data_IF_902848605715
#
_entry.id   IF_902848605715
#
_cell.length_a   1.000
_cell.length_b   1.000
_cell.length_c   1.000
_cell.angle_alpha   90.00
_cell.angle_beta   90.00
_cell.angle_gamma   90.00
#
_symmetry.space_group_name_H-M   'P 1'
#
loop_
_entity.id
_entity.type
_entity.pdbx_description
1 polymer ?
#
# COMPACT_ATOMS: atom_id res chain seq x y z
N UNK A 1 -23.87 -1.34 4.12
CA UNK A 1 -22.91 -0.56 3.86
C UNK A 1 -22.74 -0.24 2.48
N UNK A 2 -22.01 1.13 2.27
CA UNK A 2 -21.76 1.79 0.57
C UNK A 2 -20.40 0.68 0.75
N UNK A 3 -20.05 0.10 -0.35
CA UNK A 3 -19.13 -1.13 -0.73
C UNK A 3 -18.05 -0.12 -0.75
N UNK A 4 -16.26 -0.20 -0.83
CA UNK A 4 -14.91 0.00 -1.59
C UNK A 4 -15.72 1.16 -2.81
N UNK A 5 -14.63 2.41 -2.96
CA UNK A 5 -14.99 3.27 -3.80
C UNK A 5 -14.71 1.79 -5.18
N UNK A 6 -14.77 2.64 -6.39
CA UNK A 6 -14.79 1.75 -7.27
C UNK A 6 -13.11 1.57 -7.57
N UNK A 7 -12.70 2.23 -7.63
CA UNK A 7 -11.37 1.94 -7.56
C UNK A 7 -10.85 1.03 -7.13
N UNK A 8 -11.13 0.77 -5.81
CA UNK A 8 -10.89 0.26 -5.31
C UNK A 8 -11.37 -1.60 -4.92
N UNK A 9 -12.74 -1.08 -5.69
CA UNK A 9 -13.73 -2.29 -5.72
C UNK A 9 -12.80 -3.32 -7.58
N UNK A 10 -12.36 -2.71 -8.27
CA UNK A 10 -11.46 -3.60 -9.26
C UNK A 10 -10.62 -3.89 -8.44
N UNK A 11 -9.71 -3.42 -7.99
CA UNK A 11 -8.21 -4.40 -6.99
C UNK A 11 -8.89 -5.73 -6.43
N UNK A 12 -9.59 -5.29 -5.66
CA UNK A 12 -10.62 -6.47 -5.12
C UNK A 12 -11.43 -7.71 -5.71
N UNK A 13 -11.85 -7.40 -6.91
CA UNK A 13 -12.80 -8.20 -7.80
C UNK A 13 -11.62 -9.24 -7.89
N UNK A 14 -10.20 -8.17 -8.52
CA UNK A 14 -8.84 -9.50 -8.86
C UNK A 14 -8.14 -9.60 -8.04
N UNK A 15 -8.18 -9.57 -6.80
CA UNK A 15 -7.33 -10.56 -5.87
C UNK A 15 -8.62 -11.43 -5.72
N UNK A 16 -10.01 -11.53 -5.26
CA UNK A 16 -10.88 -12.59 -5.70
C UNK A 16 -10.30 -12.98 -6.91
N UNK A 17 -10.50 -13.27 -8.04
CA UNK A 17 -10.10 -14.25 -9.39
C UNK A 17 -9.24 -14.85 -9.19
N UNK A 18 -7.97 -14.15 -8.93
CA UNK A 18 -7.00 -14.60 -8.53
C UNK A 18 -7.04 -15.60 -7.49
N UNK A 19 -7.53 -15.29 -6.14
CA UNK A 19 -7.54 -16.53 -4.88
C UNK A 19 -8.65 -17.75 -5.74
N UNK A 20 -9.55 -17.22 -5.40
CA UNK A 20 -10.49 -18.84 -6.42
C UNK A 20 -10.22 -19.10 -7.30
N UNK A 21 -9.80 -18.79 -8.57
CA UNK A 21 -8.41 -19.54 -9.15
C UNK A 21 -7.20 -20.41 -8.92
N UNK A 22 -6.72 -19.81 -7.78
CA UNK A 22 -5.37 -20.27 -7.12
C UNK A 22 -5.70 -22.00 -6.79
N UNK A 23 -4.84 -22.79 -6.53
CA UNK A 23 -4.95 -24.33 -6.50
C UNK A 23 -4.49 -24.14 -5.03
N UNK A 24 -4.99 -25.44 -4.42
CA UNK A 24 -4.54 -26.06 -2.93
C UNK A 24 -3.31 -25.80 -2.69
N UNK A 25 -2.88 -25.66 -1.48
CA UNK A 25 -3.36 -24.52 -0.68
C UNK A 25 -3.53 -23.00 -0.88
N UNK A 26 -4.53 -22.90 -0.44
CA UNK A 26 -4.92 -21.04 -1.01
C UNK A 26 -3.81 -20.22 -0.64
N UNK A 27 -3.79 -19.12 -1.58
CA UNK A 27 -3.05 -18.20 -0.96
C UNK A 27 -3.34 -17.35 0.29
N UNK A 28 -2.68 -16.64 0.96
CA UNK A 28 -3.13 -15.71 1.98
C UNK A 28 -3.24 -14.32 0.95
N UNK A 29 -4.27 -12.91 0.98
CA UNK A 29 -4.50 -12.19 0.89
C UNK A 29 -3.93 -10.97 2.02
N UNK A 30 -3.16 -10.40 1.60
CA UNK A 30 -2.84 -9.35 2.87
C UNK A 30 -3.40 -7.81 2.32
N UNK A 31 -4.24 -7.12 3.07
CA UNK A 31 -4.84 -5.83 2.71
C UNK A 31 -3.78 -4.94 3.29
N UNK A 32 -3.85 -3.41 2.34
CA UNK A 32 -3.00 -3.10 3.32
C UNK A 32 -4.22 -1.54 3.41
N UNK A 33 -3.13 -0.39 4.28
CA UNK A 33 -3.59 0.91 4.52
C UNK A 33 -4.32 0.46 5.54
N UNK A 34 -3.93 1.67 6.58
CA UNK A 34 -5.06 2.43 7.42
C UNK A 34 -5.60 3.61 6.77
N UNK A 35 -4.88 4.45 5.96
CA UNK A 35 -5.84 5.32 5.35
C UNK A 35 -4.63 6.55 4.60
N UNK A 36 -4.82 7.57 4.85
CA UNK A 36 -3.89 8.47 4.61
C UNK A 36 -3.45 10.07 5.42
N UNK A 37 -2.27 10.36 5.19
CA UNK A 37 -2.02 12.11 6.38
C UNK A 37 -2.84 12.56 5.51
N UNK A 38 -3.85 13.05 4.26
CA UNK A 38 -4.48 13.83 3.81
C UNK A 38 -5.68 14.17 4.26
N UNK A 39 -6.47 12.92 4.87
CA UNK A 39 -7.86 13.48 5.16
C UNK A 39 -7.85 13.08 6.91
N UNK A 40 -9.22 12.97 7.33
CA UNK A 40 -9.35 12.15 8.44
C UNK A 40 -9.81 10.70 8.03
N UNK A 41 -9.56 9.53 9.40
CA UNK A 41 -9.84 8.31 9.06
C UNK A 41 -11.44 8.39 9.15
N UNK A 42 -11.81 7.85 8.36
CA UNK A 42 -13.56 7.35 8.55
C UNK A 42 -13.89 6.85 9.84
N UNK A 43 -15.17 6.90 10.68
CA UNK A 43 -15.42 6.37 11.68
C UNK A 43 -16.67 5.41 11.07
N UNK A 44 -16.79 4.18 11.65
CA UNK A 44 -18.25 3.65 11.61
C UNK A 44 -19.24 4.32 12.70
N UNK A 45 -20.71 3.86 12.90
CA UNK A 45 -21.37 3.81 13.68
C UNK A 45 -21.73 3.80 14.94
N UNK A 46 -20.83 3.11 14.92
CA UNK A 46 -20.10 3.64 16.79
C UNK A 46 -18.59 3.96 16.74
N UNK A 47 -18.23 4.82 16.48
CA UNK A 47 -17.51 5.65 16.52
C UNK A 47 -16.14 5.48 16.65
N UNK A 48 -15.67 4.13 16.27
CA UNK A 48 -14.31 3.19 16.32
C UNK A 48 -13.90 4.02 14.54
N UNK A 49 -12.18 3.74 14.44
CA UNK A 49 -12.12 4.81 13.24
C UNK A 49 -12.00 3.04 12.01
N UNK A 50 -12.31 3.80 10.87
CA UNK A 50 -12.29 2.38 9.41
C UNK A 50 -11.07 2.66 8.98
N UNK A 51 -10.64 1.41 8.86
CA UNK A 51 -9.09 1.53 8.05
C UNK A 51 -9.52 1.08 6.84
N UNK A 52 -8.62 0.62 5.73
CA UNK A 52 -9.02 0.48 4.48
C UNK A 52 -8.40 -0.51 4.17
N UNK A 53 -7.58 -1.43 5.09
CA UNK A 53 -7.42 -2.66 5.22
C UNK A 53 -8.10 -3.48 5.90
N UNK A 54 -8.99 -3.15 6.84
CA UNK A 54 -10.24 -3.67 7.85
C UNK A 54 -11.51 -3.91 6.56
N UNK A 55 -11.40 -2.71 5.83
CA UNK A 55 -12.94 -2.79 4.95
C UNK A 55 -13.24 -3.39 3.48
N UNK A 56 -11.31 -3.49 2.84
CA UNK A 56 -11.42 -4.32 2.11
C UNK A 56 -11.09 -6.13 2.44
N UNK A 57 -10.81 -6.14 3.65
CA UNK A 57 -10.93 -7.44 4.37
C UNK A 57 -12.63 -7.89 4.58
N UNK A 58 -13.02 -7.02 5.21
CA UNK A 58 -14.80 -7.64 5.08
C UNK A 58 -15.57 -8.02 3.62
N UNK A 59 -14.88 -6.90 2.94
CA UNK A 59 -15.55 -6.88 1.64
C UNK A 59 -15.59 -8.57 0.58
N UNK A 60 -14.16 -9.33 1.15
CA UNK A 60 -14.07 -10.16 0.58
C UNK A 60 -14.11 -11.41 1.43
N UNK A 61 -13.92 -11.31 3.36
CA UNK A 61 -15.00 -11.86 3.93
C UNK A 61 -16.71 -12.49 3.61
N UNK A 62 -17.11 -11.28 3.24
CA UNK A 62 -18.63 -11.03 2.35
C UNK A 62 -18.69 -12.19 1.10
N UNK A 63 -17.65 -12.50 0.57
CA UNK A 63 -17.61 -13.27 -0.39
C UNK A 63 -17.01 -14.32 -0.39
N UNK A 64 -17.02 -14.68 1.05
CA UNK A 64 -16.74 -15.98 0.85
C UNK A 64 -14.79 -16.71 1.27
N UNK A 65 -14.01 -15.51 1.09
CA UNK A 65 -12.63 -15.71 1.36
C UNK A 65 -12.94 -16.09 3.25
N UNK A 66 -11.76 -17.03 3.40
CA UNK A 66 -11.80 -17.36 4.89
C UNK A 66 -11.07 -16.75 5.96
N UNK A 67 -11.61 -16.35 7.26
CA UNK A 67 -11.12 -15.33 7.96
C UNK A 67 -9.42 -16.04 8.40
N UNK A 68 -9.10 -17.26 7.79
CA UNK A 68 -8.03 -17.90 8.06
C UNK A 68 -6.79 -17.28 7.16
N UNK A 69 -7.09 -16.82 5.55
CA UNK A 69 -6.79 -16.55 4.75
C UNK A 69 -6.59 -14.84 4.78
N UNK A 70 -6.68 -14.19 5.71
CA UNK A 70 -7.12 -12.53 5.63
C UNK A 70 -5.73 -12.32 6.31
N UNK A 71 -4.61 -11.45 6.39
CA UNK A 71 -4.21 -10.43 6.75
C UNK A 71 -4.51 -9.11 6.32
N UNK A 72 -4.36 -8.14 7.84
CA UNK A 72 -4.84 -7.07 7.30
C UNK A 72 -3.45 -6.28 7.82
N UNK A 73 -3.55 -5.02 7.02
CA UNK A 73 -1.96 -4.12 7.44
C UNK A 73 -2.24 -2.72 7.51
N UNK A 74 -2.58 -2.30 8.76
CA UNK A 74 -3.21 -1.35 9.15
C UNK A 74 -2.48 -0.10 9.77
N UNK A 75 -1.22 -0.26 9.42
CA UNK A 75 -0.60 0.93 10.00
C UNK A 75 0.00 1.93 8.80
N UNK A 76 0.12 1.60 7.47
CA UNK A 76 0.46 2.32 6.22
C UNK A 76 -0.12 3.34 6.22
N UNK A 77 0.31 4.43 5.71
CA UNK A 77 -0.50 5.66 5.39
C UNK A 77 -0.48 6.34 3.90
N UNK A 78 0.85 5.74 3.33
CA UNK A 78 1.32 5.69 1.74
C UNK A 78 1.94 4.78 1.59
N UNK A 79 2.22 4.62 0.46
CA UNK A 79 2.85 3.21 -0.42
C UNK A 79 4.41 2.86 -0.03
N UNK A 80 5.29 3.26 0.58
CA UNK A 80 6.61 3.34 1.05
C UNK A 80 5.82 2.21 2.19
N UNK A 81 5.46 2.86 3.00
CA UNK A 81 4.75 2.26 4.16
C UNK A 81 3.77 0.73 3.84
N UNK A 82 3.01 0.70 3.18
CA UNK A 82 2.20 -0.22 2.22
C UNK A 82 3.14 -1.41 2.04
N UNK A 83 3.97 -1.32 1.30
CA UNK A 83 5.47 -2.03 1.01
C UNK A 83 6.02 -2.69 2.30
N UNK A 84 6.42 -1.58 3.04
CA UNK A 84 7.70 -1.70 4.25
C UNK A 84 6.77 -2.72 5.26
N UNK A 85 5.48 -1.99 6.13
CA UNK A 85 4.62 -2.93 7.06
C UNK A 85 3.98 -3.95 6.49
N UNK A 86 3.52 -4.61 4.98
CA UNK A 86 3.57 -5.83 4.72
C UNK A 86 4.76 -6.68 4.49
N UNK A 87 6.04 -6.18 4.07
CA UNK A 87 6.65 -7.18 4.50
C UNK A 87 7.26 -7.68 6.01
N UNK A 88 7.33 -6.41 6.92
CA UNK A 88 7.63 -7.01 8.42
C UNK A 88 6.61 -7.44 9.21
N UNK A 89 5.04 -7.30 9.25
CA UNK A 89 4.12 -7.47 9.17
C UNK A 89 3.82 -8.82 9.06
N UNK A 90 4.30 -9.40 8.05
CA UNK A 90 3.36 -10.31 7.67
C UNK A 90 4.06 -11.05 6.46
N UNK A 91 5.06 -10.63 5.96
CA UNK A 91 5.66 -11.46 4.26
C UNK A 91 7.21 -12.20 4.92
N UNK A 92 7.75 -11.50 6.21
CA UNK A 92 9.07 -12.06 6.15
C UNK A 92 9.01 -12.97 7.18
N UNK A 93 8.24 -12.56 7.95
CA UNK A 93 7.51 -13.47 10.13
C UNK A 93 7.17 -14.63 8.89
N UNK A 94 6.45 -15.18 8.09
CA UNK A 94 5.55 -15.70 7.50
C UNK A 94 6.21 -17.03 6.33
N UNK A 95 7.43 -16.41 5.74
CA UNK A 95 8.07 -17.06 4.74
C UNK A 95 7.45 -16.53 3.47
N UNK A 96 6.23 -15.66 3.58
CA UNK A 96 5.88 -15.55 2.00
C UNK A 96 6.94 -14.91 0.83
N UNK A 97 7.55 -15.69 -0.24
CA UNK A 97 8.22 -15.50 -0.82
C UNK A 97 8.00 -15.04 -2.24
N UNK A 98 6.76 -15.72 -2.34
CA UNK A 98 5.82 -15.29 -3.88
C UNK A 98 5.15 -14.41 -3.72
N UNK A 99 4.95 -12.80 -4.49
CA UNK A 99 3.71 -12.36 -4.27
C UNK A 99 3.34 -11.72 -5.10
N UNK A 100 1.60 -11.57 -5.49
CA UNK A 100 0.81 -10.86 -6.74
C UNK A 100 0.48 -9.46 -5.97
N UNK A 101 1.13 -8.38 -6.69
CA UNK A 101 1.21 -6.75 -6.19
C UNK A 101 -0.23 -6.65 -7.38
N UNK A 102 -1.27 -6.41 -6.56
CA UNK A 102 -2.37 -5.81 -7.18
C UNK A 102 -2.67 -4.03 -7.36
N UNK A 103 -2.52 -3.68 -7.92
CA UNK A 103 -3.03 -1.90 -8.08
C UNK A 103 -3.39 -2.04 -9.07
N UNK A 104 -4.32 -0.15 -9.04
CA UNK A 104 -4.92 0.62 -10.17
C UNK A 104 -3.83 0.76 -11.28
N UNK A 105 -3.71 0.92 -12.96
CA UNK A 105 -2.85 1.12 -13.49
C UNK A 105 -2.01 2.64 -13.31
N UNK A 106 -3.15 3.73 -12.75
CA UNK A 106 -2.07 5.21 -12.72
C UNK A 106 -1.29 5.03 -11.43
N UNK A 107 -1.38 4.31 -10.54
CA UNK A 107 -0.69 4.10 -9.49
C UNK A 107 0.56 3.08 -9.40
N UNK A 108 0.52 2.32 -10.35
CA UNK A 108 1.54 0.89 -10.46
C UNK A 108 2.69 1.27 -10.77
N UNK A 109 2.96 2.63 -11.83
CA UNK A 109 4.92 2.62 -11.99
C UNK A 109 5.22 2.92 -10.80
N UNK A 110 5.06 3.59 -9.10
CA UNK A 110 5.09 3.88 -8.01
C UNK A 110 5.25 2.70 -7.43
N UNK A 111 4.12 2.03 -7.41
CA UNK A 111 4.24 0.64 -6.47
C UNK A 111 5.36 -0.14 -6.93
N UNK A 112 5.39 -0.28 -8.12
CA UNK A 112 6.33 -1.24 -8.57
C UNK A 112 8.04 -0.81 -8.62
N UNK A 113 8.22 0.67 -8.74
CA UNK A 113 9.44 0.94 -8.18
C UNK A 113 9.42 0.93 -6.69
N UNK A 114 8.47 1.17 -5.65
CA UNK A 114 8.82 0.71 -4.03
C UNK A 114 8.86 -0.46 -3.93
N UNK A 115 7.86 -1.63 -4.07
CA UNK A 115 7.62 -2.91 -3.61
C UNK A 115 8.80 -3.26 -4.15
N UNK A 116 9.43 -3.34 -5.26
CA UNK A 116 10.52 -3.94 -6.22
C UNK A 116 12.03 -3.56 -4.91
N UNK A 117 11.88 -2.24 -4.82
CA UNK A 117 13.24 -2.03 -3.87
C UNK A 117 13.34 -2.45 -2.32
N UNK A 118 11.84 -2.24 -1.91
CA UNK A 118 11.53 -2.78 -0.40
C UNK A 118 11.82 -4.41 -0.43
N UNK A 119 11.52 -5.07 -0.91
CA UNK A 119 11.52 -6.40 -1.08
C UNK A 119 12.90 -6.97 -1.29
N UNK A 120 13.88 -6.34 -2.06
CA UNK A 120 14.74 -6.86 -2.44
C UNK A 120 16.47 -6.35 -1.67
N UNK A 121 16.11 -5.32 -0.72
CA UNK A 121 16.63 -4.66 0.21
C UNK A 121 17.29 -6.04 1.54
N UNK A 122 18.46 -6.02 1.82
CA UNK A 122 18.57 -6.87 3.41
C UNK A 122 17.72 -6.50 4.43
N UNK A 123 17.38 -6.71 5.20
CA UNK A 123 16.78 -6.45 7.15
C UNK A 123 18.08 -5.64 7.68
N UNK A 124 19.18 -5.76 7.77
CA UNK A 124 19.80 -5.03 8.61
C UNK A 124 21.68 -4.90 6.87
N UNK A 125 21.83 -3.79 7.38
CA UNK A 125 23.11 -3.02 6.53
C UNK A 125 24.04 -4.47 6.36
N UNK A 126 24.70 -4.47 4.97
CA UNK A 126 25.54 -5.16 5.02
C UNK A 126 25.07 -6.85 4.51
N UNK A 127 23.19 -7.02 5.17
CA UNK A 127 22.77 -8.13 5.01
C UNK A 127 22.90 -8.81 3.44
N UNK A 128 22.68 -9.81 3.48
CA UNK A 128 22.27 -10.11 1.91
C UNK A 128 20.66 -10.11 1.20
N UNK A 129 20.27 -9.82 0.11
CA UNK A 129 19.56 -9.39 -1.01
C UNK A 129 18.42 -10.39 -0.73
N UNK A 130 17.15 -10.16 0.01
CA UNK A 130 16.04 -11.28 -0.15
C UNK A 130 15.58 -11.28 -1.72
N UNK A 131 14.99 -12.52 -1.67
CA UNK A 131 14.77 -12.95 -2.81
C UNK A 131 13.45 -13.71 -3.05
N UNK A 132 12.61 -12.31 -2.97
CA UNK A 132 11.26 -12.33 -3.29
C UNK A 132 10.79 -12.78 -4.48
N UNK A 133 10.15 -12.93 -5.28
CA UNK A 133 9.33 -13.25 -6.25
C UNK A 133 8.16 -12.08 -6.45
N UNK A 134 8.11 -10.45 -7.36
CA UNK A 134 6.92 -10.21 -7.47
C UNK A 134 6.40 -10.53 -9.12
N UNK A 135 5.15 -10.69 -8.78
CA UNK A 135 4.18 -10.16 -9.89
C UNK A 135 3.66 -8.88 -9.67
N UNK A 136 3.74 -8.00 -10.49
CA UNK A 136 2.53 -6.81 -10.61
C UNK A 136 1.57 -6.96 -11.42
N UNK A 137 0.24 -6.63 -11.10
CA UNK A 137 -1.17 -6.79 -11.90
C UNK A 137 -1.53 -5.28 -12.21
N UNK A 138 -2.13 -4.89 -12.79
CA UNK A 138 -2.89 -3.80 -12.98
C UNK A 138 -4.03 -3.91 -13.04
N UNK A 139 -4.90 -3.32 -12.55
CA UNK A 139 -6.53 -3.09 -13.19
C UNK A 139 -7.03 -1.53 -13.26
N UNK A 140 -8.08 -1.92 -13.82
CA UNK A 140 -8.47 -0.71 -14.00
C UNK A 140 -8.92 0.67 -13.15
N UNK A 141 -8.43 1.91 -13.31
CA UNK A 141 -8.89 2.63 -12.63
C UNK A 141 -9.84 3.13 -11.71
N UNK A 142 -10.82 2.92 -12.82
CA UNK A 142 -12.51 3.21 -12.57
C UNK A 142 -12.78 4.76 -11.72
N UNK A 143 -11.87 5.97 -11.98
CA UNK A 143 -12.05 6.87 -11.75
C UNK A 143 -12.81 7.98 -12.55
N UNK A 144 -13.57 9.19 -12.01
CA UNK A 144 -14.06 10.34 -12.77
C UNK A 144 -12.82 11.00 -14.17
N UNK A 145 -12.10 11.19 -15.04
CA UNK A 145 -11.31 11.48 -15.52
C UNK A 145 -10.43 12.28 -15.34
N UNK A 146 -11.65 13.56 -15.09
CA UNK A 146 -10.75 14.70 -14.16
C UNK A 146 -9.61 14.46 -13.15
N UNK A 147 -10.20 13.73 -12.14
CA UNK A 147 -9.86 12.81 -10.93
C UNK A 147 -8.76 12.37 -11.79
N UNK A 148 -9.23 10.99 -12.39
CA UNK A 148 -7.57 10.58 -12.69
C UNK A 148 -6.79 11.56 -13.36
N UNK A 149 -6.97 12.08 -13.70
CA UNK A 149 -5.34 12.86 -14.80
C UNK A 149 -4.87 13.78 -13.60
N UNK A 150 -5.59 14.69 -12.30
CA UNK A 150 -4.67 14.88 -11.12
C UNK A 150 -4.23 13.44 -10.53
N UNK A 151 -4.36 12.30 -10.27
CA UNK A 151 -4.07 11.46 -9.78
C UNK A 151 -2.70 11.37 -10.69
N UNK A 152 -2.77 11.11 -11.89
CA UNK A 152 -1.72 10.55 -12.81
C UNK A 152 -0.46 11.64 -12.88
N UNK A 153 -0.89 12.78 -12.85
CA UNK A 153 -0.03 14.31 -12.96
C UNK A 153 0.58 13.85 -11.17
N UNK A 154 0.02 13.78 -9.95
CA UNK A 154 0.77 13.28 -9.03
C UNK A 154 1.28 11.88 -8.92
N UNK A 155 0.95 11.65 -9.23
CA UNK A 155 2.21 10.28 -9.80
C UNK A 155 3.19 10.39 -10.87
N UNK A 156 2.99 10.94 -11.75
CA UNK A 156 4.22 11.48 -12.72
C UNK A 156 5.30 12.28 -12.11
N UNK A 157 4.89 13.39 -11.24
CA UNK A 157 5.64 14.10 -10.42
C UNK A 157 6.24 13.27 -8.92
N UNK A 158 6.10 12.07 -8.28
CA UNK A 158 6.14 11.73 -7.39
C UNK A 158 7.46 11.00 -8.43
N UNK A 159 7.17 9.25 -8.56
CA UNK A 159 7.38 9.05 -9.44
C UNK A 159 9.48 9.01 -9.53
N UNK A 160 9.78 10.17 -9.79
CA UNK A 160 11.38 10.05 -10.20
C UNK A 160 12.22 10.36 -9.32
N UNK A 161 11.51 10.04 -7.57
CA UNK A 161 12.18 9.55 -6.46
C UNK A 161 12.78 8.71 -6.33
N UNK A 162 11.59 7.48 -6.70
CA UNK A 162 11.45 5.86 -6.42
C UNK A 162 12.29 5.38 -7.18
N UNK A 163 12.70 5.94 -8.67
CA UNK A 163 13.05 4.88 -9.68
C UNK A 163 14.59 4.47 -8.94
N UNK A 164 14.63 3.44 -9.88
CA UNK A 164 16.13 3.02 -10.05
C UNK A 164 17.46 3.75 -9.73
N UNK A 165 18.14 3.09 -8.82
CA UNK A 165 18.98 4.63 -8.43
C UNK A 165 18.84 5.92 -8.11
N UNK A 166 17.59 5.90 -7.60
CA UNK A 166 17.24 7.31 -7.15
C UNK A 166 17.67 7.54 -6.01
N UNK A 167 17.41 8.59 -5.45
CA UNK A 167 17.73 9.33 -4.58
C UNK A 167 17.33 8.43 -3.20
N UNK A 168 16.19 8.07 -2.92
CA UNK A 168 15.58 7.18 -2.34
C UNK A 168 15.75 5.68 -2.32
N UNK A 169 16.18 5.26 -3.22
CA UNK A 169 16.61 3.67 -3.33
C UNK A 169 18.13 3.99 -2.61
N UNK A 170 19.09 5.00 -2.92
CA UNK A 170 20.53 4.65 -2.44
C UNK A 170 20.16 5.42 -0.61
N UNK A 171 19.87 6.23 -0.31
CA UNK A 171 19.35 6.58 1.16
C UNK A 171 18.68 5.30 2.01
N UNK A 172 18.22 4.60 1.26
CA UNK A 172 17.41 3.31 2.19
C UNK A 172 18.10 1.89 1.88
N UNK A 173 19.45 1.59 1.62
CA UNK A 173 19.82 0.31 1.17
C UNK A 173 19.81 -0.94 2.25
N UNK A 174 19.09 -0.60 3.19
CA UNK A 174 18.53 -1.88 4.09
C UNK A 174 16.78 -1.41 4.56
N UNK A 175 16.26 -2.24 5.22
CA UNK A 175 14.76 -1.74 5.84
C UNK A 175 15.36 -1.25 7.50
N UNK A 176 16.74 -1.63 7.82
CA UNK A 176 16.84 -0.91 9.32
C UNK A 176 17.08 1.04 8.39
N UNK A 177 17.62 1.14 7.45
CA UNK A 177 17.87 2.41 6.64
C UNK A 177 16.54 3.13 6.51
N UNK A 178 15.65 1.92 5.43
CA UNK A 178 14.38 2.75 5.36
C UNK A 178 13.86 2.94 6.59
N UNK A 179 13.61 2.20 8.08
CA UNK A 179 13.13 2.55 9.20
C UNK A 179 13.57 3.58 9.61
N UNK A 180 14.70 4.13 9.38
CA UNK A 180 15.39 5.22 9.87
C UNK A 180 14.97 6.54 9.04
N UNK A 181 14.42 6.29 7.87
CA UNK A 181 14.45 7.27 7.10
C UNK A 181 12.86 7.51 6.96
N UNK A 182 11.81 6.16 7.45
CA UNK A 182 10.85 6.58 7.40
C UNK A 182 10.13 7.56 8.91
N UNK A 183 10.88 7.28 9.64
CA UNK A 183 10.81 8.14 11.09
C UNK A 183 11.56 9.23 11.34
N UNK A 184 12.20 9.57 10.24
CA UNK A 184 13.27 10.73 10.50
C UNK A 184 12.76 11.96 9.52
N UNK A 185 11.93 10.99 8.13
CA UNK A 185 12.27 12.20 6.80
C UNK A 185 10.43 12.03 6.38
N UNK A 186 10.03 10.50 6.22
CA UNK A 186 8.73 10.48 5.89
C UNK A 186 7.68 11.43 6.33
N UNK A 187 7.02 12.45 5.98
CA UNK A 187 5.85 13.14 6.42
C UNK A 187 4.96 12.54 7.00
N UNK A 188 4.34 11.13 6.33
CA UNK A 188 3.20 10.72 6.93
C UNK A 188 4.07 9.86 9.00
N UNK A 189 4.91 9.61 9.21
CA UNK A 189 5.85 8.90 10.55
C UNK A 189 6.23 9.64 11.32
N UNK A 190 7.44 10.53 10.63
CA UNK A 190 8.42 10.87 11.36
C UNK A 190 7.48 12.16 12.53
N UNK A 191 8.57 11.91 13.70
CA UNK A 191 7.99 13.08 14.87
C UNK A 191 8.19 14.52 14.73
N UNK A 192 8.83 14.80 13.59
CA UNK A 192 9.19 16.15 13.48
C UNK A 192 8.15 17.06 11.99
N UNK A 193 7.24 15.75 11.63
CA UNK A 193 6.00 16.42 11.44
C UNK A 193 5.38 17.13 12.47
N UNK A 194 5.40 17.04 13.49
CA UNK A 194 4.26 17.51 14.74
C UNK A 194 5.23 19.05 15.35
N UNK A 195 6.08 19.18 14.58
CA UNK A 195 6.56 21.18 14.41
C UNK A 195 5.97 21.51 13.75
N UNK A 196 5.32 21.35 13.13
CA UNK A 196 4.19 22.06 12.10
C UNK A 196 2.92 21.94 11.65
N UNK A 197 2.25 23.24 11.59
CA UNK A 197 0.74 22.85 12.12
C UNK A 197 0.09 22.40 10.48
N UNK A 198 -0.86 21.62 10.97
CA UNK A 198 -2.29 20.47 9.73
C UNK A 198 -1.89 22.19 8.95
N UNK A 199 -1.78 22.06 7.80
CA UNK A 199 -2.06 22.77 6.33
C UNK A 199 -3.91 22.59 6.64
N UNK A 200 -4.70 23.45 5.75
CA UNK A 200 -5.88 22.85 5.79
C UNK A 200 -6.51 21.85 4.85
N UNK A 201 -7.36 21.43 4.93
CA UNK A 201 -7.71 19.94 3.64
C UNK A 201 -7.86 21.05 2.49
N UNK A 202 -7.11 20.47 0.94
CA UNK A 202 -6.80 21.29 -0.07
C UNK A 202 -8.60 20.05 -0.81
N UNK A 203 -9.59 20.93 -1.44
CA UNK A 203 -10.56 20.31 -1.76
C UNK A 203 -10.05 19.84 -3.15
N UNK A 204 -9.41 20.02 -3.87
CA UNK A 204 -8.74 19.79 -5.09
C UNK A 204 -8.09 18.17 -4.52
N UNK A 205 -7.66 18.01 -3.42
CA UNK A 205 -6.91 16.82 -3.07
C UNK A 205 -7.99 15.90 -2.42
N UNK A 206 -9.00 16.34 -1.65
CA UNK A 206 -9.97 15.71 -1.25
C UNK A 206 -11.00 14.81 -2.60
N UNK A 207 -11.24 15.83 -3.46
CA UNK A 207 -11.72 15.04 -4.82
C UNK A 207 -10.78 13.68 -5.39
N UNK A 208 -9.74 13.71 -4.90
CA UNK A 208 -8.95 12.51 -5.39
C UNK A 208 -8.77 11.23 -4.59
N UNK A 209 -9.42 11.03 -3.25
CA UNK A 209 -9.48 10.24 -2.14
C UNK A 209 -10.44 9.64 -1.85
#
# INVERSE_FOLDING_TARGET
MAGPPPHVAARLEKVLELYEAAAEPKPYVITTAWGTPHKPCPHDAAGFERHEAEDNARWLLDRGVPPSHLLEESTSLETVGNAYFARLLHTEVRGLRRLAIVNNRFHMARTKAVFTHVFAVPLLPGGLRSTYELKYIEVEDRLPSDVLQLRQEKEASALPRFLPFGPWQKATPSLRDMHEWLNQENTAYAAKRLLEQRKPLDPSLLKSY
#
